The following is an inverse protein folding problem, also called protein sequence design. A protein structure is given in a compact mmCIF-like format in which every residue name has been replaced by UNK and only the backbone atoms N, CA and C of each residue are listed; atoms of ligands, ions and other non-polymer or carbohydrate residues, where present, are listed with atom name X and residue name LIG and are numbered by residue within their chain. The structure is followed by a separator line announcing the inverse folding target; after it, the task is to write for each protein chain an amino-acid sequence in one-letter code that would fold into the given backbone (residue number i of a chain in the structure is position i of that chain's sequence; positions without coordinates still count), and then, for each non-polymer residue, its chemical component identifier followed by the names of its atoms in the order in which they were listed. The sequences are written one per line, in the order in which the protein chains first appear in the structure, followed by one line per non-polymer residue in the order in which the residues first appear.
data_IF_272697949418
#
_entry.id   IF_272697949418
#
_cell.length_a   1.000
_cell.length_b   1.000
_cell.length_c   1.000
_cell.angle_alpha   90.00
_cell.angle_beta   90.00
_cell.angle_gamma   90.00
#
_symmetry.space_group_name_H-M   'P 1'
#
loop_
_entity.id
_entity.type
_entity.pdbx_description
1 polymer ?
#
# COMPACT_ATOMS: atom_id res chain seq x y z
N UNK A 1 32.23 33.20 -19.02
CA UNK A 1 32.61 31.74 -18.81
C UNK A 1 31.93 31.40 -17.86
N UNK A 2 31.64 31.83 -16.70
CA UNK A 2 31.11 31.23 -15.38
C UNK A 2 30.03 30.63 -15.69
N UNK A 3 28.90 31.73 -16.12
CA UNK A 3 28.02 31.99 -16.26
C UNK A 3 27.26 30.83 -16.97
N UNK A 4 28.19 30.37 -18.23
CA UNK A 4 27.15 29.62 -19.29
C UNK A 4 27.73 27.98 -18.40
N UNK A 5 28.56 27.95 -17.59
CA UNK A 5 28.55 26.52 -17.13
C UNK A 5 27.70 26.02 -16.10
N UNK A 6 27.65 27.05 -14.94
CA UNK A 6 26.28 26.90 -14.41
C UNK A 6 24.87 26.47 -14.91
N UNK A 7 24.57 26.99 -15.82
CA UNK A 7 23.33 26.37 -16.83
C UNK A 7 23.67 25.34 -17.28
N UNK A 8 25.05 24.79 -17.54
CA UNK A 8 24.81 23.44 -17.93
C UNK A 8 25.15 22.46 -17.12
N UNK A 9 25.22 23.09 -15.77
CA UNK A 9 25.10 21.66 -14.39
C UNK A 9 23.67 21.46 -14.00
N UNK A 10 22.93 23.02 -14.41
CA UNK A 10 21.21 23.00 -13.20
C UNK A 10 20.65 22.16 -14.37
N UNK A 11 20.84 22.20 -15.96
CA UNK A 11 20.28 21.45 -16.83
C UNK A 11 20.66 20.09 -17.16
N UNK A 12 21.68 19.65 -16.73
CA UNK A 12 22.25 18.16 -16.43
C UNK A 12 21.65 18.05 -15.03
N UNK A 13 22.02 17.92 -14.51
CA UNK A 13 21.30 17.54 -12.69
C UNK A 13 19.66 17.71 -13.11
N UNK A 14 19.21 18.52 -13.18
CA UNK A 14 17.49 18.42 -13.79
C UNK A 14 17.21 17.52 -14.62
N UNK A 15 17.82 17.67 -15.90
CA UNK A 15 17.54 16.44 -16.45
C UNK A 15 17.97 15.01 -16.53
N UNK A 16 18.80 14.75 -15.71
CA UNK A 16 19.48 13.48 -15.26
C UNK A 16 18.51 13.12 -14.20
N UNK A 17 18.33 13.84 -13.20
CA UNK A 17 17.45 13.18 -12.17
C UNK A 17 15.90 12.94 -12.75
N UNK A 18 15.62 13.97 -13.17
CA UNK A 18 14.06 13.61 -14.04
C UNK A 18 13.86 12.16 -15.14
N UNK A 19 14.99 11.92 -15.92
CA UNK A 19 15.31 10.85 -16.37
C UNK A 19 15.57 9.45 -15.85
N UNK A 20 16.07 9.67 -14.72
CA UNK A 20 16.66 8.77 -13.38
C UNK A 20 15.03 8.00 -12.96
N UNK A 21 14.09 9.37 -12.70
CA UNK A 21 12.85 8.42 -12.08
C UNK A 21 11.70 8.19 -13.21
N UNK A 22 12.13 8.71 -14.16
CA UNK A 22 10.92 8.69 -15.09
C UNK A 22 10.64 6.96 -15.67
N UNK A 23 11.24 6.09 -15.50
CA UNK A 23 11.16 4.75 -15.59
C UNK A 23 10.59 4.56 -14.52
N UNK A 24 10.61 4.33 -13.12
CA UNK A 24 10.31 4.47 -12.17
C UNK A 24 8.60 4.76 -11.87
N UNK A 25 8.70 6.15 -12.30
CA UNK A 25 7.07 6.71 -12.72
C UNK A 25 6.28 5.92 -13.70
N UNK A 26 6.65 5.61 -14.71
CA UNK A 26 5.89 4.97 -15.65
C UNK A 26 5.76 3.41 -15.35
N UNK A 27 6.94 2.60 -14.49
CA UNK A 27 6.53 1.55 -14.12
C UNK A 27 5.51 1.88 -13.12
N UNK A 28 5.23 2.86 -12.29
CA UNK A 28 4.42 2.87 -11.42
C UNK A 28 2.77 3.04 -11.83
N UNK A 29 2.68 3.97 -12.73
CA UNK A 29 2.00 4.34 -13.66
C UNK A 29 1.27 3.54 -14.83
N UNK A 30 2.50 2.43 -15.25
CA UNK A 30 1.90 1.22 -16.10
C UNK A 30 1.44 0.00 -15.01
N UNK A 31 2.14 -0.18 -13.93
CA UNK A 31 1.50 -0.80 -12.80
C UNK A 31 0.50 -0.74 -12.20
N UNK A 32 -0.33 0.32 -12.59
CA UNK A 32 -1.27 0.94 -11.60
C UNK A 32 -2.57 0.99 -12.63
N UNK A 33 -3.42 0.90 -13.08
CA UNK A 33 -4.08 0.87 -14.50
C UNK A 33 -5.05 1.97 -13.85
N UNK A 34 -4.68 3.03 -13.60
CA UNK A 34 -5.32 4.32 -13.23
C UNK A 34 -4.60 5.50 -13.17
N UNK A 35 -4.61 6.27 -14.91
CA UNK A 35 -4.46 7.67 -14.67
C UNK A 35 -4.35 8.64 -13.33
N UNK A 36 -3.38 9.13 -13.07
CA UNK A 36 -3.95 10.35 -11.91
C UNK A 36 -3.92 11.67 -12.37
N UNK A 37 -5.47 11.80 -12.84
CA UNK A 37 -5.88 12.61 -13.86
C UNK A 37 -7.52 12.41 -13.48
N UNK A 38 -8.19 12.28 -11.90
CA UNK A 38 -9.43 12.36 -11.62
C UNK A 38 -9.39 14.40 -11.19
N UNK A 39 -9.98 15.00 -11.89
CA UNK A 39 -10.62 16.38 -11.11
C UNK A 39 -11.20 16.32 -10.51
N UNK A 40 -11.02 16.80 -8.94
CA UNK A 40 -12.37 16.78 -8.18
C UNK A 40 -12.96 18.07 -8.85
N UNK A 41 -14.38 17.87 -8.78
CA UNK A 41 -15.15 18.64 -8.67
C UNK A 41 -16.51 18.53 -7.20
N UNK A 42 -16.27 19.22 -6.93
CA UNK A 42 -17.77 19.64 -5.91
C UNK A 42 -18.12 19.24 -5.02
N UNK A 43 -17.46 20.05 -3.65
CA UNK A 43 -18.37 20.41 -2.51
C UNK A 43 -17.27 20.72 -1.39
N UNK A 44 -17.33 22.01 -0.93
CA UNK A 44 -17.27 23.00 0.49
C UNK A 44 -15.92 23.20 0.96
N UNK A 45 -15.73 24.12 1.13
CA UNK A 45 -14.18 24.80 1.98
C UNK A 45 -13.49 23.65 2.87
N UNK A 46 -12.52 22.73 1.99
CA UNK A 46 -11.84 22.27 2.42
C UNK A 46 -10.63 23.04 2.44
N UNK A 47 -10.31 23.34 4.29
CA UNK A 47 -9.46 24.04 4.26
C UNK A 47 -8.27 23.35 3.98
N UNK A 48 -7.23 24.28 3.19
CA UNK A 48 -5.84 23.76 2.99
C UNK A 48 -5.69 22.65 2.36
N UNK A 49 -5.24 22.85 0.67
CA UNK A 49 -4.69 22.00 0.09
C UNK A 49 -3.04 21.88 0.82
N UNK A 50 -2.71 20.42 1.06
CA UNK A 50 -1.21 20.44 2.07
C UNK A 50 -0.45 21.65 1.58
N UNK A 51 0.15 22.18 2.00
CA UNK A 51 1.19 22.92 1.90
C UNK A 51 2.42 21.92 1.65
N UNK A 52 3.61 22.20 0.92
CA UNK A 52 4.36 21.27 0.24
C UNK A 52 5.32 20.82 1.55
N UNK A 53 5.70 20.10 1.72
CA UNK A 53 6.34 19.36 3.38
C UNK A 53 7.72 20.11 3.01
N UNK A 54 7.93 20.49 3.97
CA UNK A 54 9.78 20.90 4.00
C UNK A 54 10.31 19.84 4.60
N UNK A 55 11.36 19.46 4.17
CA UNK A 55 12.12 18.37 4.35
C UNK A 55 12.24 17.46 5.55
N UNK A 56 12.22 18.46 6.69
CA UNK A 56 12.55 18.85 8.05
C UNK A 56 11.09 18.28 8.75
N UNK A 57 9.89 18.90 7.82
CA UNK A 57 8.89 18.65 9.13
C UNK A 57 8.64 17.42 9.63
N UNK A 58 8.01 17.45 10.32
CA UNK A 58 7.27 15.86 11.10
C UNK A 58 5.98 15.87 9.97
N UNK A 59 5.54 14.90 9.05
CA UNK A 59 4.77 14.37 8.50
C UNK A 59 3.57 13.52 8.99
N UNK A 60 2.63 13.39 8.42
CA UNK A 60 1.67 11.57 8.70
C UNK A 60 1.37 10.96 7.39
N UNK A 61 1.52 9.93 7.52
CA UNK A 61 0.90 9.13 6.30
C UNK A 61 -0.14 8.22 6.50
N UNK A 62 -1.24 7.89 5.93
CA UNK A 62 -2.53 7.18 6.01
C UNK A 62 -1.68 6.32 4.87
N UNK A 63 -1.47 4.92 5.44
CA UNK A 63 -1.33 3.52 4.64
C UNK A 63 -2.41 2.89 4.58
N UNK A 64 -2.78 2.39 3.70
CA UNK A 64 -4.51 1.70 3.13
C UNK A 64 -3.97 0.63 2.32
N UNK A 65 -4.04 -0.84 2.98
CA UNK A 65 -4.08 -2.10 2.03
C UNK A 65 -5.57 -2.60 1.83
N UNK A 66 -5.38 -3.05 0.53
CA UNK A 66 -6.49 -3.53 0.24
C UNK A 66 -6.17 -4.99 -0.53
N UNK A 67 -7.06 -5.40 -0.42
CA UNK A 67 -6.88 -7.03 -1.22
C UNK A 67 -7.74 -7.14 -2.57
N UNK A 68 -7.20 -6.35 -3.32
CA UNK A 68 -7.61 -6.23 -4.80
C UNK A 68 -6.68 -7.23 -5.88
N UNK A 69 -7.30 -8.56 -5.62
CA UNK A 69 -6.81 -9.88 -6.42
C UNK A 69 -7.50 -9.28 -7.94
N UNK A 70 -7.88 -8.30 -8.71
CA UNK A 70 -8.62 -7.92 -9.88
C UNK A 70 -9.36 -9.03 -10.06
N UNK A 71 -10.05 -10.33 -9.23
CA UNK A 71 -10.91 -10.86 -10.14
C UNK A 71 -12.37 -11.11 -9.56
N UNK A 72 -12.88 -10.45 -9.16
CA UNK A 72 -13.88 -9.49 -8.43
C UNK A 72 -13.85 -7.81 -8.83
N UNK A 73 -15.07 -7.75 -9.65
CA UNK A 73 -15.17 -6.67 -9.94
C UNK A 73 -14.27 -4.77 -9.52
N UNK A 74 -14.24 -4.01 -9.75
CA UNK A 74 -13.27 -3.09 -9.63
C UNK A 74 -14.33 -2.13 -8.48
N UNK A 75 -15.56 -2.56 -8.30
CA UNK A 75 -16.35 -1.64 -7.43
C UNK A 75 -16.57 -1.90 -5.99
N UNK A 76 -15.86 -2.66 -5.26
CA UNK A 76 -15.84 -3.73 -3.92
C UNK A 76 -14.56 -2.95 -3.44
N UNK A 77 -14.29 -2.09 -3.61
CA UNK A 77 -12.36 -1.86 -2.82
C UNK A 77 -12.32 -2.01 -1.21
N UNK A 78 -12.62 -3.00 -0.40
CA UNK A 78 -12.40 -2.66 0.67
C UNK A 78 -10.96 -1.79 1.42
N UNK A 79 -10.52 -1.77 2.34
CA UNK A 79 -9.38 -1.39 2.90
C UNK A 79 -9.30 -2.40 3.96
N UNK A 80 -8.88 -3.40 3.67
CA UNK A 80 -8.34 -4.57 4.77
C UNK A 80 -7.88 -4.27 5.81
N UNK A 81 -6.31 -2.97 5.50
CA UNK A 81 -5.51 -2.70 6.35
C UNK A 81 -5.11 -1.57 6.40
N UNK A 82 -5.13 -0.33 8.13
CA UNK A 82 -4.97 0.87 7.92
C UNK A 82 -4.21 1.30 8.97
N UNK A 83 -3.24 2.04 8.33
CA UNK A 83 -2.33 1.98 9.38
C UNK A 83 -1.74 3.50 9.41
N UNK A 84 -1.74 4.14 10.34
CA UNK A 84 -1.51 5.74 10.50
C UNK A 84 0.23 5.91 10.85
N UNK A 85 1.06 6.45 10.01
CA UNK A 85 2.80 6.50 10.08
C UNK A 85 2.88 7.39 9.96
N UNK A 86 3.53 8.35 11.39
CA UNK A 86 3.79 9.27 11.55
C UNK A 86 5.70 9.76 11.76
N UNK A 87 6.21 10.23 10.52
CA UNK A 87 7.85 10.13 10.57
C UNK A 87 7.62 11.81 11.42
N UNK A 88 8.80 11.70 12.05
CA UNK A 88 9.86 13.06 12.93
C UNK A 88 11.31 12.58 11.94
N UNK A 89 11.90 13.63 11.66
CA UNK A 89 12.87 13.60 10.57
C UNK A 89 14.11 14.08 11.54
N UNK A 90 13.73 14.94 12.45
CA UNK A 90 14.41 15.64 13.17
C UNK A 90 14.58 14.92 14.43
N UNK A 91 13.64 14.09 15.15
CA UNK A 91 13.91 12.88 16.26
C UNK A 91 14.14 11.79 15.71
N UNK A 92 14.49 11.41 14.24
CA UNK A 92 14.86 10.30 13.42
C UNK A 92 13.52 9.37 14.29
N UNK A 93 12.66 9.42 14.57
CA UNK A 93 11.45 8.69 15.09
C UNK A 93 10.53 8.06 14.09
N UNK A 94 9.75 7.07 14.25
CA UNK A 94 8.85 6.80 13.27
C UNK A 94 7.90 6.43 14.54
N UNK A 95 6.41 6.49 14.04
CA UNK A 95 5.43 5.67 15.20
C UNK A 95 4.23 5.47 14.36
N UNK A 96 3.75 4.26 14.22
CA UNK A 96 2.86 3.67 13.76
C UNK A 96 1.52 3.54 14.34
N UNK A 97 0.51 3.23 13.95
CA UNK A 97 -0.90 2.55 14.63
C UNK A 97 -1.78 2.24 14.06
N UNK A 98 -1.75 1.16 13.76
CA UNK A 98 -2.62 0.10 13.15
C UNK A 98 -4.54 0.28 13.83
N UNK A 99 -5.16 1.08 12.80
CA UNK A 99 -6.92 1.26 12.97
C UNK A 99 -7.06 0.20 12.42
N UNK A 100 -7.96 -0.77 13.44
CA UNK A 100 -8.88 -1.74 13.80
C UNK A 100 -9.77 -1.52 11.88
N UNK A 101 -10.10 -2.47 11.05
CA UNK A 101 -11.26 -2.42 9.83
C UNK A 101 -12.45 -2.04 10.63
N UNK A 102 -12.67 -2.79 11.08
CA UNK A 102 -14.10 -2.95 11.38
C UNK A 102 -14.29 -1.98 12.91
N UNK A 103 -13.60 -0.99 12.95
CA UNK A 103 -14.17 0.20 13.79
C UNK A 103 -15.57 0.70 13.28
N UNK A 104 -16.89 1.06 13.92
CA UNK A 104 -17.77 1.63 13.56
C UNK A 104 -17.76 3.02 14.26
N UNK A 105 -17.51 3.83 13.10
CA UNK A 105 -17.64 5.62 13.01
C UNK A 105 -18.80 6.21 11.70
N UNK A 106 -19.05 7.50 12.20
CA UNK A 106 -19.09 8.09 11.20
C UNK A 106 -18.09 8.24 10.02
N UNK A 107 -18.81 8.05 8.51
CA UNK A 107 -17.99 7.99 7.58
C UNK A 107 -17.95 9.92 7.08
N UNK A 108 -16.79 9.96 6.42
CA UNK A 108 -16.86 11.59 6.60
C UNK A 108 -17.70 12.28 5.65
N UNK A 109 -18.31 11.16 4.22
CA UNK A 109 -19.21 11.80 3.50
C UNK A 109 -20.67 11.20 4.08
N UNK A 110 -21.01 11.00 4.85
CA UNK A 110 -22.14 10.56 5.58
C UNK A 110 -22.62 9.63 6.30
N UNK A 111 -23.55 9.59 7.26
CA UNK A 111 -24.04 7.71 7.70
C UNK A 111 -23.16 7.55 9.01
N UNK A 112 -22.72 6.21 9.13
CA UNK A 112 -22.18 5.38 9.90
C UNK A 112 -21.80 3.97 9.73
N UNK A 113 -20.38 3.75 9.73
CA UNK A 113 -20.48 2.05 9.05
C UNK A 113 -18.93 1.74 9.77
N UNK A 114 -18.73 0.26 9.58
CA UNK A 114 -17.03 0.42 9.33
C UNK A 114 -15.89 0.96 9.03
N UNK A 115 -15.17 1.57 9.54
CA UNK A 115 -13.83 2.22 8.64
C UNK A 115 -13.55 1.93 7.49
N UNK A 116 -13.37 0.63 7.12
CA UNK A 116 -13.06 0.22 5.98
C UNK A 116 -13.58 0.12 4.64
N UNK A 117 -15.04 0.48 5.04
CA UNK A 117 -15.69 1.22 3.93
C UNK A 117 -15.82 2.37 3.56
N UNK A 118 -15.03 3.32 4.22
CA UNK A 118 -14.66 4.54 3.71
C UNK A 118 -14.05 4.68 2.69
N UNK A 119 -13.43 3.90 2.14
CA UNK A 119 -12.69 3.76 0.74
C UNK A 119 -13.90 3.22 -0.23
N UNK A 120 -14.46 2.73 0.01
CA UNK A 120 -15.58 2.32 -0.87
C UNK A 120 -16.74 3.53 -1.36
N UNK A 121 -16.72 4.35 0.22
CA UNK A 121 -17.79 5.26 -0.30
C UNK A 121 -17.14 6.33 -0.95
N UNK A 122 -16.24 6.87 -0.92
CA UNK A 122 -15.42 7.93 -1.51
C UNK A 122 -13.94 8.06 -1.87
N UNK A 123 -13.23 6.69 -1.81
CA UNK A 123 -12.17 6.43 -2.53
C UNK A 123 -10.93 6.94 -0.91
N UNK A 124 -9.55 7.12 -1.30
CA UNK A 124 -8.55 7.83 -0.52
C UNK A 124 -9.23 8.86 0.34
N UNK A 125 -9.45 9.83 -0.09
CA UNK A 125 -10.07 11.49 0.10
C UNK A 125 -10.65 11.25 1.22
N UNK A 126 -12.22 10.09 1.26
CA UNK A 126 -13.11 9.99 2.10
C UNK A 126 -12.82 9.39 3.58
N UNK A 127 -11.16 8.27 3.35
CA UNK A 127 -11.20 7.44 4.42
C UNK A 127 -10.09 8.23 4.74
N UNK A 128 -9.07 8.99 4.47
CA UNK A 128 -8.45 9.89 5.13
C UNK A 128 -8.78 11.13 5.83
N UNK A 129 -10.01 11.78 5.30
CA UNK A 129 -10.86 12.61 6.07
C UNK A 129 -11.69 11.91 7.47
N UNK A 130 -12.15 10.69 7.29
CA UNK A 130 -12.93 10.30 7.97
C UNK A 130 -11.67 9.56 9.48
N UNK A 131 -10.90 9.24 9.05
CA UNK A 131 -9.56 9.02 10.31
C UNK A 131 -9.09 10.16 10.63
N UNK A 132 -9.13 11.07 9.91
CA UNK A 132 -8.53 12.78 10.46
C UNK A 132 -9.69 12.96 11.56
N UNK A 133 -10.84 12.76 11.42
CA UNK A 133 -12.02 13.54 11.85
C UNK A 133 -11.55 12.54 13.49
N UNK A 134 -12.24 11.25 13.10
CA UNK A 134 -12.59 10.49 14.47
C UNK A 134 -11.31 10.33 15.19
N UNK A 135 -9.95 10.12 14.58
CA UNK A 135 -8.92 10.47 15.31
C UNK A 135 -8.08 11.63 15.71
N UNK A 136 -8.74 12.73 15.46
CA UNK A 136 -8.98 14.21 15.79
C UNK A 136 -7.19 14.04 15.08
N UNK A 137 -6.38 13.60 14.25
CA UNK A 137 -4.90 14.06 13.64
C UNK A 137 -4.99 14.36 12.23
N UNK A 138 -3.84 15.33 11.98
CA UNK A 138 -3.43 15.62 10.66
C UNK A 138 -3.13 14.70 9.81
N UNK A 139 -3.78 14.14 8.74
CA UNK A 139 -2.82 13.49 7.61
C UNK A 139 -2.49 13.77 6.50
N UNK A 140 -1.40 14.14 5.90
CA UNK A 140 -0.62 14.72 5.20
C UNK A 140 -0.69 14.16 3.48
N UNK A 141 -0.54 12.91 3.48
CA UNK A 141 -0.53 11.98 2.31
C UNK A 141 -1.22 10.54 2.92
N UNK A 142 -1.47 9.54 1.74
CA UNK A 142 -1.80 8.47 1.57
C UNK A 142 -1.51 7.73 0.80
N UNK A 143 -1.23 6.50 0.63
CA UNK A 143 -0.38 5.44 0.26
C UNK A 143 -1.57 4.34 0.37
N UNK A 144 -1.88 3.94 -0.84
CA UNK A 144 -2.69 2.57 -1.16
C UNK A 144 -1.90 1.76 -1.85
N UNK A 145 -2.41 0.25 -1.30
CA UNK A 145 -0.85 -0.96 -1.64
C UNK A 145 -2.20 -2.00 -2.04
N UNK A 146 -2.05 -2.30 -3.50
CA UNK A 146 -2.95 -3.85 -3.51
C UNK A 146 -2.26 -5.05 -2.86
N UNK A 147 -2.90 -5.97 -3.10
CA UNK A 147 -2.24 -7.18 -2.67
C UNK A 147 -0.60 -7.74 -3.63
N UNK A 148 -1.02 -7.73 -4.65
CA UNK A 148 -0.20 -7.64 -5.65
C UNK A 148 1.22 -6.73 -5.69
N UNK A 149 0.73 -5.17 -5.90
CA UNK A 149 1.27 -4.36 -5.31
C UNK A 149 2.40 -4.59 -4.09
N UNK A 150 2.09 -5.28 -2.67
CA UNK A 150 2.78 -5.53 -1.63
C UNK A 150 3.64 -6.73 -2.08
N UNK A 151 3.21 -7.79 -2.60
CA UNK A 151 3.97 -9.15 -3.19
C UNK A 151 5.49 -8.38 -4.23
N UNK A 152 5.21 -7.42 -4.93
CA UNK A 152 5.82 -7.03 -5.65
C UNK A 152 7.34 -6.43 -4.49
N UNK A 153 6.61 -5.25 -3.91
CA UNK A 153 7.36 -4.50 -2.60
C UNK A 153 8.26 -5.59 -1.77
N UNK A 154 7.61 -6.64 -1.65
CA UNK A 154 8.05 -7.46 -0.44
C UNK A 154 9.32 -8.19 -1.50
N UNK A 155 9.31 -8.89 -2.90
CA UNK A 155 10.36 -9.09 -3.60
C UNK A 155 11.64 -8.18 -4.41
N UNK A 156 10.94 -6.58 -4.00
CA UNK A 156 11.91 -5.97 -4.14
C UNK A 156 12.75 -5.63 -3.14
N UNK A 157 12.93 -5.63 -1.48
CA UNK A 157 13.51 -5.46 -0.79
C UNK A 157 13.87 -6.88 -0.42
N UNK A 158 13.76 -7.69 -1.20
CA UNK A 158 15.10 -9.33 -0.96
C UNK A 158 13.99 -10.27 -0.23
N UNK A 159 12.69 -10.08 0.67
CA UNK A 159 12.07 -10.73 1.18
C UNK A 159 11.91 -10.25 2.63
N UNK A 160 11.76 -11.08 3.52
CA UNK A 160 11.00 -10.70 5.03
C UNK A 160 11.30 -11.88 6.23
N UNK A 161 11.87 -11.15 7.22
CA UNK A 161 12.16 -12.09 8.17
C UNK A 161 10.87 -12.25 9.20
N UNK A 162 10.47 -12.99 9.51
CA UNK A 162 9.49 -13.76 9.78
C UNK A 162 9.95 -15.03 10.97
N UNK A 163 9.25 -14.68 12.26
CA UNK A 163 9.35 -15.35 13.34
C UNK A 163 8.30 -16.34 13.77
N UNK A 164 7.85 -17.20 13.61
CA UNK A 164 6.53 -18.31 13.68
C UNK A 164 6.68 -18.30 15.16
N UNK A 165 5.99 -18.47 16.36
CA UNK A 165 5.91 -19.32 17.70
C UNK A 165 5.45 -20.84 17.42
N UNK A 166 4.39 -21.05 16.24
CA UNK A 166 3.93 -22.41 16.58
C UNK A 166 3.51 -22.25 14.48
N UNK A 167 3.61 -23.47 14.05
CA UNK A 167 3.12 -23.49 12.79
C UNK A 167 2.34 -23.18 12.44
N UNK A 168 2.14 -22.43 11.42
CA UNK A 168 0.60 -21.79 10.56
C UNK A 168 0.67 -22.71 9.40
N UNK A 169 -0.85 -23.36 9.34
CA UNK A 169 -1.04 -24.07 8.14
C UNK A 169 -2.52 -23.51 7.29
N UNK A 170 -2.71 -23.26 6.33
CA UNK A 170 -4.12 -23.45 5.60
C UNK A 170 -3.85 -23.95 4.20
N UNK A 171 -4.98 -24.90 4.38
CA UNK A 171 -4.61 -25.53 3.10
C UNK A 171 -5.96 -25.06 1.84
N UNK A 172 -6.74 -24.37 2.23
CA UNK A 172 -7.43 -23.58 1.80
C UNK A 172 -7.66 -21.92 1.66
N UNK A 173 -6.14 -21.94 1.58
CA UNK A 173 -6.11 -20.77 1.19
C UNK A 173 -6.09 -19.89 -0.40
N UNK A 174 -7.38 -18.41 -0.26
CA UNK A 174 -7.60 -18.62 -1.38
C UNK A 174 -6.35 -17.84 -2.52
N UNK A 175 -6.66 -18.57 -3.86
CA UNK A 175 -5.32 -18.09 -4.41
C UNK A 175 -5.17 -17.01 -5.65
N UNK A 176 -5.49 -16.05 -4.54
CA UNK A 176 -5.45 -14.41 -4.99
C UNK A 176 -4.29 -13.92 -5.63
N UNK A 177 -3.10 -14.72 -5.30
CA UNK A 177 -1.65 -14.38 -5.88
C UNK A 177 -1.12 -15.32 -6.79
N UNK A 178 -1.70 -15.97 -7.28
CA UNK A 178 -1.36 -17.31 -8.04
C UNK A 178 -2.18 -17.82 -9.11
N UNK A 179 -3.43 -17.61 -8.97
CA UNK A 179 -4.38 -18.18 -9.79
C UNK A 179 -5.76 -17.34 -10.29
N UNK A 180 -5.83 -17.04 -11.51
CA UNK A 180 -6.80 -16.17 -12.10
C UNK A 180 -8.14 -16.99 -11.99
N UNK A 181 -8.04 -17.96 -11.32
CA UNK A 181 -9.47 -18.48 -10.57
C UNK A 181 -9.87 -18.13 -9.42
N UNK A 182 -11.04 -17.17 -9.18
CA UNK A 182 -11.47 -16.98 -8.12
C UNK A 182 -12.34 -17.24 -7.33
N UNK A 183 -12.16 -19.08 -7.54
CA UNK A 183 -12.83 -20.29 -6.71
C UNK A 183 -11.22 -20.77 -5.91
N UNK A 184 -9.76 -20.59 -6.85
CA UNK A 184 -9.10 -21.35 -6.48
C UNK A 184 -8.12 -21.23 -5.11
N UNK A 185 -7.78 -22.09 -4.92
CA UNK A 185 -7.19 -22.61 -3.46
C UNK A 185 -5.94 -23.19 -3.93
N UNK A 186 -4.73 -22.51 -2.65
CA UNK A 186 -3.33 -22.99 -2.79
C UNK A 186 -3.10 -23.11 -1.06
N UNK A 187 -2.37 -24.25 -0.90
CA UNK A 187 -1.68 -24.79 0.56
C UNK A 187 -0.52 -23.84 0.88
N UNK A 188 -0.66 -23.01 1.74
CA UNK A 188 0.45 -21.49 2.46
C UNK A 188 0.42 -22.65 4.06
N UNK A 189 2.06 -22.60 4.14
CA UNK A 189 2.54 -23.21 5.58
C UNK A 189 3.71 -22.76 5.69
N UNK A 190 3.57 -21.90 6.88
CA UNK A 190 4.63 -21.14 7.94
C UNK A 190 5.32 -21.85 8.92
N UNK A 191 6.21 -22.33 8.77
CA UNK A 191 6.99 -23.61 10.03
C UNK A 191 6.81 -22.81 11.27
N UNK A 192 6.95 -23.35 12.43
CA UNK A 192 7.68 -22.74 13.37
C UNK A 192 9.26 -22.18 13.23
N UNK A 193 9.76 -20.99 14.41
CA UNK A 193 10.69 -20.81 13.86
C UNK A 193 10.99 -19.59 13.36
N UNK A 194 12.24 -19.21 12.64
CA UNK A 194 12.94 -18.19 12.23
C UNK A 194 12.84 -19.01 10.32
N UNK A 195 12.11 -17.74 9.60
CA UNK A 195 11.88 -18.28 8.00
C UNK A 195 12.18 -17.00 7.58
N UNK A 196 12.57 -17.17 6.59
CA UNK A 196 13.04 -16.17 5.61
C UNK A 196 11.63 -16.04 4.11
N UNK A 197 10.92 -15.11 3.95
CA UNK A 197 9.66 -15.05 3.55
C UNK A 197 9.45 -14.09 2.47
N UNK A 198 10.26 -15.29 1.35
CA UNK A 198 10.14 -14.24 -0.10
C UNK A 198 9.17 -14.90 -1.12
N UNK A 199 8.15 -13.56 -1.41
CA UNK A 199 7.50 -14.23 -2.54
C UNK A 199 7.46 -14.75 -4.09
N UNK A 200 8.71 -14.62 -4.31
CA UNK A 200 9.33 -15.24 -5.71
C UNK A 200 9.30 -16.97 -5.30
N UNK A 201 10.22 -17.34 -3.91
CA UNK A 201 10.41 -18.78 -3.66
C UNK A 201 9.27 -19.28 -3.04
N UNK A 202 8.21 -18.73 -1.98
CA UNK A 202 7.22 -19.18 -1.80
C UNK A 202 6.07 -20.42 -2.90
N UNK A 203 6.50 -19.41 -3.57
CA UNK A 203 5.59 -20.18 -5.44
C UNK A 203 6.45 -21.04 -5.44
N UNK A 204 7.75 -21.26 -5.15
CA UNK A 204 8.76 -22.36 -5.26
C UNK A 204 8.65 -23.71 -4.51
N UNK A 205 8.26 -23.27 -3.46
CA UNK A 205 8.34 -24.25 -2.01
C UNK A 205 7.09 -24.70 -1.82
N UNK A 206 5.80 -24.71 -2.59
CA UNK A 206 4.55 -25.38 -2.38
C UNK A 206 4.21 -26.32 -3.47
N UNK A 207 5.50 -25.76 -4.54
CA UNK A 207 4.90 -27.10 -5.83
C UNK A 207 5.74 -28.94 -5.70
N UNK A 208 6.45 -28.52 -4.58
CA UNK A 208 7.10 -29.98 -4.21
C UNK A 208 6.62 -30.85 -2.65
N UNK A 209 5.39 -30.68 -2.38
CA UNK A 209 5.46 -31.93 -1.27
C UNK A 209 4.03 -32.40 -1.47
N UNK A 210 3.72 -33.43 -2.39
CA UNK A 210 2.85 -34.18 -2.52
C UNK A 210 3.01 -35.42 -2.60
N UNK A 211 2.52 -36.44 -1.71
CA UNK A 211 3.56 -37.65 -1.79
C UNK A 211 2.33 -38.45 -2.63
N UNK A 212 3.33 -39.13 -3.73
CA UNK A 212 2.58 -39.92 -4.43
C UNK A 212 1.87 -41.47 -3.80
N UNK A 213 0.73 -41.32 -3.81
CA UNK A 213 0.33 -42.83 -3.80
C UNK A 213 0.82 -43.89 -4.09
N UNK A 214 1.74 -44.72 -3.64
CA UNK A 214 1.95 -46.36 -3.50
C UNK A 214 0.99 -46.84 -3.90
N UNK A 215 0.81 -47.32 -5.17
CA UNK A 215 -0.08 -48.79 -5.21
C UNK A 215 1.00 -49.64 -5.25
#
# INVERSE_FOLDING_TARGET
MVAIGLLGLLLSGGGGALAYFLPALTAAVNSTGQGAAGQAQGAGPANAAAAPLAPTAPFTVLFLGSDNDSKFKSDQLLTQSMILVRVDPVAKHVTMLSIPRDLYVPISNGGSNKIDTAYIRGGAATAMATVSRDFQVRIDDYVWIGLQGLVKLIDLVGGVDVTATAPVMDDFYPADVTSDNAYGYERVAVLAGPQHLDPSASRRSCSRSGPSPST
#
